data_IF_318766913565
#
_entry.id   IF_318766913565
#
_cell.length_a   1.000
_cell.length_b   1.000
_cell.length_c   1.000
_cell.angle_alpha   90.00
_cell.angle_beta   90.00
_cell.angle_gamma   90.00
#
_symmetry.space_group_name_H-M   'P 1'
#
loop_
_entity.id
_entity.type
_entity.pdbx_description
1 polymer ?
#
# COMPACT_ATOMS: atom_id res chain seq x y z
N UNK A 1 11.51 0.21 -4.99
CA UNK A 1 10.41 0.41 -4.77
C UNK A 1 9.57 1.77 -5.16
N UNK A 2 8.41 2.16 -4.88
CA UNK A 2 7.64 3.20 -5.33
C UNK A 2 6.42 2.80 -3.80
N UNK A 3 6.52 4.23 -3.05
CA UNK A 3 4.81 4.18 -1.72
C UNK A 3 4.45 5.26 -2.65
N UNK A 4 3.10 4.87 -2.73
CA UNK A 4 1.59 6.07 -3.17
C UNK A 4 0.48 5.95 -2.69
N UNK A 5 0.07 6.69 -2.64
CA UNK A 5 -1.85 6.89 -2.83
C UNK A 5 -2.06 6.30 -4.20
N UNK A 6 -2.53 5.52 -4.39
CA UNK A 6 -3.40 5.19 -5.12
C UNK A 6 -4.34 5.93 -5.92
N UNK A 7 -4.54 6.46 -7.28
CA UNK A 7 -5.10 7.39 -7.66
C UNK A 7 -6.96 6.93 -7.37
N UNK A 8 -7.16 5.79 -7.30
CA UNK A 8 -8.66 4.90 -7.22
C UNK A 8 -8.30 4.12 -6.24
N UNK A 9 -8.69 4.89 -4.91
CA UNK A 9 -8.89 3.90 -3.68
C UNK A 9 -9.69 3.31 -3.58
N UNK A 10 -9.68 2.12 -2.70
CA UNK A 10 -10.90 1.35 -2.33
C UNK A 10 -10.73 1.34 -0.48
N UNK A 11 -10.18 2.26 -0.14
CA UNK A 11 -10.01 2.42 0.78
C UNK A 11 -9.53 3.80 1.25
N UNK A 12 -10.09 4.56 2.32
CA UNK A 12 -9.87 5.79 2.89
C UNK A 12 -7.90 5.63 3.58
N UNK A 13 -7.40 6.31 2.78
CA UNK A 13 -5.76 6.85 3.60
C UNK A 13 -5.07 5.05 2.96
N UNK A 14 -5.21 4.40 2.18
CA UNK A 14 -4.89 3.35 1.38
C UNK A 14 -3.56 3.79 1.30
N UNK A 15 -2.56 2.95 1.16
CA UNK A 15 -0.93 3.63 0.91
C UNK A 15 -0.79 2.15 -0.01
N UNK A 16 -0.16 2.22 -1.06
CA UNK A 16 0.28 1.23 -1.91
C UNK A 16 1.77 1.55 -2.12
N UNK A 17 2.72 0.00 -1.85
CA UNK A 17 3.71 -0.45 -2.48
C UNK A 17 4.18 -1.23 -3.50
N UNK A 18 4.60 -0.55 -4.60
CA UNK A 18 4.65 -1.42 -5.63
C UNK A 18 6.77 -1.44 -6.15
N UNK A 19 6.92 -2.55 -6.42
CA UNK A 19 8.16 -2.80 -6.78
C UNK A 19 8.55 -2.45 -8.46
N UNK A 20 10.04 -1.42 -8.40
CA UNK A 20 9.66 -0.58 -10.23
C UNK A 20 10.53 -1.85 -10.55
N UNK A 21 11.14 -2.68 -10.80
CA UNK A 21 10.95 -4.19 -11.42
C UNK A 21 10.18 -4.79 -11.89
N UNK A 22 9.54 -5.19 -12.71
CA UNK A 22 8.43 -6.58 -13.11
C UNK A 22 9.03 -7.73 -12.03
N UNK A 23 8.86 -8.02 -10.55
CA UNK A 23 9.15 -9.07 -9.95
C UNK A 23 7.37 -10.20 -9.20
N UNK A 24 7.11 -11.27 -9.82
CA UNK A 24 6.04 -11.83 -9.39
C UNK A 24 5.85 -11.54 -7.62
N UNK A 25 6.64 -11.88 -7.03
CA UNK A 25 6.13 -12.52 -5.31
C UNK A 25 8.25 -12.21 -5.07
N UNK A 26 8.01 -11.69 -3.52
CA UNK A 26 9.05 -11.87 -2.73
C UNK A 26 10.06 -12.81 -2.18
N UNK A 27 9.96 -13.99 -3.25
CA UNK A 27 11.04 -15.13 -3.13
C UNK A 27 11.75 -14.42 -4.52
N UNK A 28 11.53 -13.82 -5.30
CA UNK A 28 12.03 -13.59 -6.86
C UNK A 28 13.05 -12.13 -6.49
N UNK A 29 12.69 -11.67 -5.60
CA UNK A 29 13.62 -10.52 -5.09
C UNK A 29 15.43 -10.93 -5.16
N UNK A 30 16.04 -10.32 -4.77
CA UNK A 30 17.16 -10.38 -4.50
C UNK A 30 17.08 -9.57 -3.51
N UNK A 31 18.25 -9.73 -2.83
CA UNK A 31 18.57 -9.46 -1.01
C UNK A 31 18.59 -7.51 -1.21
N UNK A 32 19.23 -6.76 -1.75
CA UNK A 32 18.90 -5.42 -1.84
C UNK A 32 17.44 -4.83 -1.84
N UNK A 33 16.90 -5.45 -3.22
CA UNK A 33 15.29 -5.15 -3.31
C UNK A 33 14.42 -5.67 -2.13
N UNK A 34 14.69 -6.11 -1.52
CA UNK A 34 13.83 -6.77 -0.16
C UNK A 34 14.08 -6.01 1.04
N UNK A 35 15.63 -5.20 1.38
CA UNK A 35 15.86 -4.45 2.13
C UNK A 35 15.01 -2.98 1.72
N UNK A 36 15.38 -3.19 0.70
CA UNK A 36 14.70 -1.59 0.35
C UNK A 36 12.79 -1.73 0.27
N UNK A 37 12.50 -2.70 0.08
CA UNK A 37 11.28 -3.01 0.56
C UNK A 37 10.70 -2.79 1.93
N UNK A 38 11.72 -3.70 2.53
CA UNK A 38 11.36 -3.87 4.17
C UNK A 38 11.09 -2.14 4.73
N UNK A 39 12.86 -1.68 4.32
CA UNK A 39 12.28 0.23 4.27
C UNK A 39 10.99 0.65 3.87
N UNK A 40 10.88 0.87 2.73
CA UNK A 40 9.42 1.24 1.83
C UNK A 40 8.24 1.03 3.10
N UNK A 41 8.53 -0.46 3.44
CA UNK A 41 7.40 -0.69 4.42
C UNK A 41 7.23 -0.40 5.82
N UNK A 42 8.26 -0.20 6.36
CA UNK A 42 8.48 0.48 7.76
C UNK A 42 8.24 2.31 7.22
N UNK A 43 8.53 3.06 6.17
CA UNK A 43 7.87 4.32 6.16
C UNK A 43 6.74 4.85 6.24
N UNK A 44 5.44 3.75 5.22
CA UNK A 44 4.40 3.26 4.93
C UNK A 44 3.84 3.04 6.55
N UNK A 45 4.10 2.65 7.37
CA UNK A 45 3.50 2.32 8.50
C UNK A 45 3.96 3.57 9.46
N UNK A 46 5.25 4.33 9.62
CA UNK A 46 5.43 5.27 10.29
C UNK A 46 4.46 6.38 9.67
N UNK A 47 4.22 6.74 8.91
CA UNK A 47 3.49 7.36 7.63
C UNK A 47 1.95 7.55 8.38
N UNK A 48 1.35 6.65 8.39
CA UNK A 48 -0.20 6.17 8.80
C UNK A 48 -0.29 6.41 10.64
N UNK A 49 1.14 5.87 10.86
CA UNK A 49 0.45 5.91 12.43
C UNK A 49 1.13 7.69 13.32
N UNK A 50 1.84 8.35 12.36
CA UNK A 50 1.52 9.79 12.49
C UNK A 50 0.27 10.36 12.45
N UNK A 51 -0.15 10.15 11.42
CA UNK A 51 -1.51 10.69 10.85
C UNK A 51 -2.71 9.85 11.75
N UNK A 52 -2.74 9.22 12.68
CA UNK A 52 -3.50 8.31 13.65
C UNK A 52 -3.94 7.15 13.43
N UNK A 53 -3.30 6.55 12.47
CA UNK A 53 -3.93 4.93 12.60
C UNK A 53 -3.28 3.58 13.17
N UNK A 54 -4.44 3.27 14.46
CA UNK A 54 -4.49 2.42 15.75
C UNK A 54 -4.15 0.81 14.57
N UNK A 55 -4.64 0.45 13.49
CA UNK A 55 -4.37 -0.55 13.23
C UNK A 55 -4.28 -0.43 11.54
N UNK A 56 -3.40 -1.26 11.28
CA UNK A 56 -2.94 -1.21 9.36
C UNK A 56 -3.12 -2.64 9.14
N UNK A 57 -3.91 -2.86 8.07
CA UNK A 57 -4.21 -4.27 7.81
C UNK A 57 -3.56 -4.19 6.25
N UNK A 58 -2.45 -4.84 5.96
CA UNK A 58 -1.46 -5.48 4.90
C UNK A 58 -1.85 -6.40 4.35
N UNK A 59 -1.80 -5.73 3.02
CA UNK A 59 -2.49 -7.44 2.03
C UNK A 59 -0.86 -7.27 1.08
N UNK A 60 -0.56 -8.37 0.31
CA UNK A 60 0.46 -8.47 -0.30
C UNK A 60 -0.82 -9.35 -1.84
N UNK A 61 -0.17 -8.59 -2.70
CA UNK A 61 -0.44 -8.66 -4.39
C UNK A 61 0.28 -9.32 -5.27
N UNK A 62 0.49 -10.72 -5.13
CA UNK A 62 1.72 -11.27 -5.68
C UNK A 62 1.27 -12.37 -6.72
N UNK A 63 2.31 -12.49 -7.37
CA UNK A 63 2.13 -13.49 -8.54
C UNK A 63 2.07 -14.92 -7.88
N UNK A 64 1.53 -15.78 -8.71
CA UNK A 64 1.68 -17.33 -8.44
C UNK A 64 3.34 -17.98 -8.27
N UNK A 65 3.24 -18.21 -6.86
CA UNK A 65 4.64 -19.26 -6.57
C UNK A 65 5.27 -19.61 -7.70
N UNK A 66 4.76 -20.33 -8.19
CA UNK A 66 4.69 -22.07 -8.71
C UNK A 66 4.49 -21.61 -10.40
N UNK A 67 3.89 -20.65 -10.78
CA UNK A 67 3.76 -20.54 -12.33
C UNK A 67 4.91 -20.32 -13.33
N UNK A 68 4.35 -20.93 -14.31
CA UNK A 68 5.59 -21.23 -15.79
C UNK A 68 5.83 -19.69 -15.97
N UNK A 69 6.89 -19.56 -16.04
CA UNK A 69 7.81 -18.85 -16.81
C UNK A 69 7.53 -18.07 -18.37
N UNK A 70 6.03 -17.94 -18.75
CA UNK A 70 5.91 -18.10 -19.67
C UNK A 70 4.73 -16.66 -19.69
N UNK A 71 4.85 -16.22 -18.75
CA UNK A 71 3.68 -14.98 -18.97
C UNK A 71 4.40 -13.53 -18.70
N UNK A 72 3.77 -12.32 -18.75
CA UNK A 72 3.65 -11.07 -18.67
C UNK A 72 4.42 -10.98 -16.67
N UNK A 73 5.77 -10.69 -16.85
CA UNK A 73 5.86 -10.58 -15.17
C UNK A 73 5.42 -9.44 -14.40
N UNK A 74 4.47 -9.52 -13.30
CA UNK A 74 3.67 -8.18 -12.65
C UNK A 74 4.48 -7.29 -11.65
N UNK A 75 4.47 -6.63 -11.54
CA UNK A 75 4.77 -6.16 -10.62
C UNK A 75 4.10 -6.19 -8.73
N UNK A 76 4.95 -6.92 -7.95
CA UNK A 76 4.26 -6.96 -6.86
C UNK A 76 4.39 -5.63 -6.11
N UNK A 77 3.07 -6.19 -5.28
CA UNK A 77 2.22 -4.44 -5.00
C UNK A 77 2.04 -4.97 -3.55
N UNK A 78 1.91 -3.86 -2.58
CA UNK A 78 1.56 -4.57 -1.35
C UNK A 78 0.40 -3.13 -1.08
N UNK A 79 -0.99 -3.42 -0.29
CA UNK A 79 -1.70 -2.65 -0.19
C UNK A 79 -1.74 -2.32 1.46
N UNK A 80 -1.92 -0.78 1.84
CA UNK A 80 -1.79 -0.75 3.43
C UNK A 80 -3.23 0.07 3.62
N UNK A 81 -3.82 -1.39 4.62
CA UNK A 81 -5.10 -0.17 4.82
C UNK A 81 -5.61 -0.03 5.87
N UNK A 82 -5.16 1.37 6.32
CA UNK A 82 -5.42 1.68 8.12
C UNK A 82 -7.18 1.51 8.07
N UNK A 83 -7.42 1.24 9.55
CA UNK A 83 -9.03 1.52 9.99
C UNK A 83 -9.04 2.20 10.68
N UNK A 84 -10.11 3.22 10.13
CA UNK A 84 -10.16 4.94 10.59
C UNK A 84 -11.47 4.67 11.82
N UNK A 85 -11.44 5.28 12.87
CA UNK A 85 -12.40 4.96 13.73
C UNK A 85 -13.92 5.38 13.47
N UNK A 86 -14.31 5.97 12.58
CA UNK A 86 -15.72 6.59 12.30
C UNK A 86 -15.88 5.79 10.50
N UNK A 87 -15.50 5.22 9.90
CA UNK A 87 -15.57 4.27 8.67
C UNK A 87 -16.75 3.95 8.95
N UNK A 88 -17.62 3.63 7.78
CA UNK A 88 -19.18 3.08 7.83
C UNK A 88 -18.31 1.75 7.28
N UNK A 89 -18.66 0.48 8.23
CA UNK A 89 -18.48 -0.53 7.65
C UNK A 89 -19.87 -1.13 6.77
N UNK A 90 -19.32 -2.15 6.14
CA UNK A 90 -19.91 -2.94 5.48
C UNK A 90 -21.32 -2.42 3.79
N UNK A 91 -21.67 -1.43 4.45
CA UNK A 91 -22.81 -1.06 3.07
C UNK A 91 -22.03 -1.04 0.74
N UNK A 92 -20.81 -0.21 1.50
CA UNK A 92 -20.52 0.34 0.13
C UNK A 92 -19.37 -1.08 -0.60
N UNK A 93 -19.09 -1.73 0.51
CA UNK A 93 -18.38 -3.59 0.57
C UNK A 93 -19.24 -4.10 -0.39
N UNK A 94 -20.96 -4.35 0.12
CA UNK A 94 -21.57 -5.60 -0.13
C UNK A 94 -22.24 -4.93 -2.23
N UNK A 95 -21.74 -3.75 -2.12
CA UNK A 95 -22.37 -2.88 -3.60
C UNK A 95 -20.69 -2.80 -4.95
N UNK A 96 -19.80 -3.43 -3.95
CA UNK A 96 -18.66 -3.08 -4.64
C UNK A 96 -18.46 -1.59 -5.18
N UNK A 97 -18.76 -0.44 -3.94
CA UNK A 97 -19.05 0.53 -4.50
C UNK A 97 -18.28 1.07 -3.37
N UNK A 98 -16.90 2.25 -3.21
CA UNK A 98 -16.15 2.72 -2.36
C UNK A 98 -16.83 3.64 -2.57
N UNK A 99 -16.52 4.22 -1.36
CA UNK A 99 -16.65 5.50 -0.87
C UNK A 99 -15.72 6.46 -0.05
N UNK A 100 -14.62 7.47 -0.61
CA UNK A 100 -13.63 7.73 0.23
C UNK A 100 -13.48 9.35 0.43
N UNK A 101 -13.56 9.68 2.02
CA UNK A 101 -14.13 11.55 2.45
C UNK A 101 -12.97 12.10 1.63
N UNK A 102 -12.03 11.91 1.21
CA UNK A 102 -10.82 12.30 1.23
C UNK A 102 -10.27 12.31 -0.57
N UNK A 103 -9.48 13.18 -1.44
CA UNK A 103 -9.19 13.26 -2.24
C UNK A 103 -7.44 12.28 -2.35
N UNK A 104 -6.68 11.41 -3.11
CA UNK A 104 -6.06 10.71 -2.92
C UNK A 104 -4.49 11.78 -2.84
N UNK A 105 -4.43 12.92 -3.51
CA UNK A 105 -3.57 13.71 -3.31
C UNK A 105 -2.92 14.16 -2.14
N UNK A 106 -4.42 14.68 -1.43
CA UNK A 106 -4.56 15.24 -0.39
C UNK A 106 -3.96 14.38 1.05
N UNK A 107 -4.33 12.97 0.79
CA UNK A 107 -3.36 11.80 1.19
C UNK A 107 -1.66 11.96 1.43
N UNK A 108 -1.56 12.03 0.14
CA UNK A 108 -0.48 12.14 -0.90
C UNK A 108 0.69 13.23 0.20
N UNK A 109 0.02 14.03 0.21
CA UNK A 109 0.62 15.14 1.04
C UNK A 109 0.79 15.36 2.29
N UNK A 110 -0.66 14.96 3.12
CA UNK A 110 -0.16 14.60 4.76
C UNK A 110 0.23 13.41 4.56
N UNK A 111 1.29 12.41 4.46
CA UNK A 111 1.97 11.36 4.48
C UNK A 111 3.08 12.29 4.32
N UNK A 112 3.77 12.96 2.93
CA UNK A 112 5.08 13.80 3.13
C UNK A 112 5.07 14.38 3.88
N UNK A 113 4.44 15.12 4.61
CA UNK A 113 4.63 16.13 5.58
C UNK A 113 4.79 15.18 6.61
N UNK A 114 3.74 14.21 7.17
CA UNK A 114 3.75 13.34 8.15
C UNK A 114 5.97 12.58 8.26
N UNK A 115 6.71 12.48 7.25
CA UNK A 115 7.22 11.74 7.01
C UNK A 115 8.94 13.04 7.26
N UNK A 116 7.97 14.02 6.54
CA UNK A 116 9.64 15.09 6.84
C UNK A 116 9.48 15.68 8.63
N UNK A 117 8.46 15.59 9.21
CA UNK A 117 8.61 15.79 10.14
C UNK A 117 8.51 15.15 11.63
N UNK A 118 9.17 13.83 11.35
CA UNK A 118 9.46 12.69 12.22
C UNK A 118 10.73 11.53 11.90
N UNK A 119 11.27 12.38 10.82
CA UNK A 119 12.64 11.48 9.76
C UNK A 119 14.07 12.58 10.38
#
# INVERSE_FOLDING_TARGET
VILFVPKAQVSEWELQLMTKSACPHVLALNTAARQHLDQAMLTAVKALDVLGAQMITSVEFSGRINAPDTGPVQHLIYSFIPRLPYAPDTFSEAQLRWITGCYPEDIAEACRQAIAHHI
#
